data_IF_874742193878
#
_entry.id   IF_874742193878
#
_cell.length_a   1.000
_cell.length_b   1.000
_cell.length_c   1.000
_cell.angle_alpha   90.00
_cell.angle_beta   90.00
_cell.angle_gamma   90.00
#
_symmetry.space_group_name_H-M   'P 1'
#
loop_
_entity.id
_entity.type
_entity.pdbx_description
1 polymer ?
#
# COMPACT_ATOMS: atom_id res chain seq x y z
N UNK A 1 -0.33 -1.32 -11.74
CA UNK A 1 -0.95 -0.50 -10.92
C UNK A 1 -1.64 -0.65 -10.04
N UNK A 2 -1.69 -1.41 -9.01
CA UNK A 2 -2.90 -1.71 -7.95
C UNK A 2 -3.69 0.15 -7.51
N UNK A 3 -5.20 0.33 -8.15
CA UNK A 3 -5.67 1.23 -7.45
C UNK A 3 -6.49 1.33 -6.52
N UNK A 4 -6.50 1.86 -5.18
CA UNK A 4 -7.44 1.30 -4.43
C UNK A 4 -8.55 3.06 -4.30
N UNK A 5 -9.94 2.52 -4.32
CA UNK A 5 -10.50 3.73 -3.89
C UNK A 5 -10.54 3.93 -2.53
N UNK A 6 -10.53 5.01 -2.30
CA UNK A 6 -10.08 5.21 -0.24
C UNK A 6 -11.73 6.32 -0.40
N UNK A 7 -12.35 6.21 -1.45
CA UNK A 7 -13.94 6.88 -1.00
C UNK A 7 -14.63 5.99 0.24
N UNK A 8 -14.92 6.73 1.53
CA UNK A 8 -15.60 6.35 2.44
C UNK A 8 -14.65 5.93 3.00
N UNK A 9 -13.62 6.39 3.35
CA UNK A 9 -12.20 6.16 4.50
C UNK A 9 -12.96 5.55 6.28
N UNK A 10 -14.23 6.75 6.81
CA UNK A 10 -14.81 6.65 7.48
C UNK A 10 -15.92 5.53 7.91
N UNK A 11 -16.05 4.86 6.67
CA UNK A 11 -17.04 3.41 6.84
C UNK A 11 -18.58 4.19 6.02
N UNK A 12 -18.67 5.42 5.20
CA UNK A 12 -19.46 5.38 4.24
C UNK A 12 -19.32 4.74 3.65
N UNK A 13 -20.37 4.70 2.12
CA UNK A 13 -21.00 3.71 1.40
C UNK A 13 -19.91 4.89 0.07
N UNK A 14 -19.33 3.87 -0.77
CA UNK A 14 -18.61 4.76 -1.86
C UNK A 14 -19.66 4.69 -2.95
N UNK A 15 -19.24 5.61 -3.66
CA UNK A 15 -19.94 5.93 -4.85
C UNK A 15 -19.98 4.50 -5.86
N UNK A 16 -18.82 3.97 -6.12
CA UNK A 16 -18.57 2.58 -6.99
C UNK A 16 -19.53 1.16 -6.02
N UNK A 17 -20.15 1.60 -5.16
CA UNK A 17 -20.90 0.47 -4.34
C UNK A 17 -22.44 0.45 -5.28
N UNK A 18 -23.04 1.66 -5.88
CA UNK A 18 -24.09 1.86 -6.53
C UNK A 18 -23.47 1.68 -7.69
N UNK A 19 -22.69 1.11 -8.54
CA UNK A 19 -22.06 0.28 -9.80
C UNK A 19 -21.68 -1.17 -9.79
N UNK A 20 -21.54 -1.71 -8.53
CA UNK A 20 -20.82 -2.84 -8.11
C UNK A 20 -21.73 -3.82 -7.55
N UNK A 21 -22.62 -4.30 -8.38
CA UNK A 21 -22.81 -6.09 -7.97
C UNK A 21 -22.56 -6.60 -8.49
N UNK A 22 -21.40 -7.30 -8.68
CA UNK A 22 -21.18 -8.18 -9.08
C UNK A 22 -19.70 -9.07 -8.64
N UNK A 23 -18.63 -8.26 -8.35
CA UNK A 23 -17.38 -8.07 -7.41
C UNK A 23 -17.78 -9.83 -6.65
N UNK A 24 -18.81 -9.94 -5.50
CA UNK A 24 -19.24 -10.37 -4.72
C UNK A 24 -19.61 -11.77 -5.11
N UNK A 25 -19.66 -12.25 -6.72
CA UNK A 25 -20.00 -13.62 -7.12
C UNK A 25 -18.52 -14.06 -7.42
N UNK A 26 -17.37 -13.14 -7.77
CA UNK A 26 -16.12 -13.69 -8.19
C UNK A 26 -15.07 -13.91 -7.28
N UNK A 27 -15.58 -13.29 -5.55
CA UNK A 27 -14.39 -12.94 -5.17
C UNK A 27 -14.28 -14.20 -4.13
N UNK A 28 -13.43 -14.67 -3.58
CA UNK A 28 -13.04 -15.27 -2.34
C UNK A 28 -13.73 -14.63 -1.41
N UNK A 29 -13.89 -15.12 -0.37
CA UNK A 29 -14.82 -14.69 0.71
C UNK A 29 -13.53 -14.75 2.41
N UNK A 30 -13.50 -14.28 2.60
CA UNK A 30 -12.78 -14.70 4.31
C UNK A 30 -13.72 -13.60 5.41
N UNK A 31 -13.91 -14.85 6.27
CA UNK A 31 -14.20 -14.99 7.39
C UNK A 31 -13.71 -14.17 8.43
N UNK A 32 -14.17 -12.89 8.85
CA UNK A 32 -13.43 -12.01 9.80
C UNK A 32 -13.40 -12.54 10.72
N UNK A 33 -12.17 -13.10 11.91
CA UNK A 33 -12.53 -13.81 13.19
C UNK A 33 -12.52 -12.53 14.29
N UNK A 34 -13.43 -12.43 14.86
CA UNK A 34 -13.92 -11.30 15.85
C UNK A 34 -13.16 -12.35 16.93
N UNK A 35 -12.15 -11.01 17.68
CA UNK A 35 -11.60 -11.75 19.11
C UNK A 35 -12.31 -11.44 20.17
N UNK A 36 -13.59 -10.71 20.13
CA UNK A 36 -14.72 -11.05 21.23
C UNK A 36 -15.99 -11.33 20.88
N UNK A 37 -16.15 -12.49 19.37
CA UNK A 37 -17.27 -13.29 19.08
C UNK A 37 -18.07 -12.03 18.62
N UNK A 38 -17.80 -11.16 18.53
CA UNK A 38 -18.70 -10.38 18.03
C UNK A 38 -18.53 -9.56 16.57
N UNK A 39 -19.56 -9.18 15.48
CA UNK A 39 -19.65 -9.32 14.10
C UNK A 39 -18.88 -8.15 13.90
N UNK A 40 -17.84 -7.72 13.13
CA UNK A 40 -16.49 -6.44 12.95
C UNK A 40 -17.97 -6.01 12.07
N UNK A 41 -18.27 -4.81 12.23
CA UNK A 41 -19.34 -3.51 11.46
C UNK A 41 -18.51 -2.89 10.47
N UNK A 42 -18.86 -2.23 9.72
CA UNK A 42 -18.44 -1.80 8.13
C UNK A 42 -17.60 -0.61 8.91
N UNK A 43 -17.63 0.23 9.77
CA UNK A 43 -17.02 1.28 10.32
C UNK A 43 -16.14 0.87 10.69
N UNK A 44 -15.63 -0.44 11.61
CA UNK A 44 -14.68 -0.89 12.01
C UNK A 44 -13.83 -1.32 11.36
N UNK A 45 -14.18 -2.32 10.13
CA UNK A 45 -13.59 -2.87 9.23
C UNK A 45 -12.88 -1.44 8.61
N UNK A 46 -13.39 -0.20 8.40
CA UNK A 46 -13.15 0.49 7.30
C UNK A 46 -11.88 1.36 8.04
N UNK A 47 -11.68 1.05 9.30
CA UNK A 47 -11.25 1.67 10.28
C UNK A 47 -9.62 1.40 10.89
N UNK A 48 -9.90 -0.51 10.58
CA UNK A 48 -8.84 -1.33 11.32
C UNK A 48 -8.30 -1.95 10.08
N UNK A 49 -9.18 -2.57 9.38
CA UNK A 49 -8.75 -3.72 8.32
C UNK A 49 -8.25 -2.97 7.22
N UNK A 50 -8.97 -2.52 6.96
CA UNK A 50 -8.56 -1.68 5.02
C UNK A 50 -7.54 -0.81 5.63
N UNK A 51 -6.79 -0.32 6.23
CA UNK A 51 -5.42 0.29 6.54
C UNK A 51 -4.33 -0.29 6.30
N UNK A 52 -4.55 -1.58 7.33
CA UNK A 52 -3.92 -2.38 7.19
C UNK A 52 -3.40 -3.44 5.86
N UNK A 53 -4.71 -3.76 5.09
CA UNK A 53 -4.66 -3.97 3.89
C UNK A 53 -3.38 -3.33 2.91
N UNK A 54 -4.66 -2.04 2.91
CA UNK A 54 -3.98 -1.05 1.77
C UNK A 54 -2.74 -0.63 1.57
N UNK A 55 -2.27 -0.47 2.32
CA UNK A 55 -0.94 -0.15 3.23
C UNK A 55 0.43 -1.28 2.49
N UNK A 56 -0.36 -2.45 2.44
CA UNK A 56 0.52 -4.10 1.98
C UNK A 56 0.56 -3.51 0.44
N UNK A 57 -0.38 -3.45 -0.30
CA UNK A 57 -0.30 -3.13 -1.66
C UNK A 57 -0.09 -2.20 -2.28
N UNK A 58 -0.44 -0.93 -2.34
CA UNK A 58 -0.50 0.77 -2.51
C UNK A 58 0.66 0.95 -2.68
N UNK A 59 0.95 1.09 -4.02
CA UNK A 59 2.24 2.27 -4.22
C UNK A 59 1.45 3.36 -3.98
N UNK A 60 0.71 4.13 -4.18
CA UNK A 60 0.10 5.81 -4.33
C UNK A 60 -1.62 5.25 -3.85
N UNK A 61 -1.80 6.04 -2.52
CA UNK A 61 -3.03 6.18 -1.39
C UNK A 61 -3.77 7.49 -1.94
N UNK A 62 -4.65 7.89 -2.62
CA UNK A 62 -5.23 8.74 -3.02
C UNK A 62 -6.36 9.08 -2.23
N UNK A 63 -6.24 10.24 -1.60
CA UNK A 63 -7.01 10.65 -0.51
C UNK A 63 -8.07 12.16 -1.17
N UNK A 64 -9.25 11.85 -1.58
CA UNK A 64 -10.74 12.85 -2.23
C UNK A 64 -11.12 13.46 -1.42
N UNK A 65 -11.36 15.00 -1.30
CA UNK A 65 -11.65 15.41 -0.48
C UNK A 65 -12.49 16.58 -1.17
N UNK A 66 -13.60 17.69 -0.97
CA UNK A 66 -14.28 18.94 -1.21
C UNK A 66 -13.82 19.74 -0.70
N UNK A 67 -13.62 19.70 0.61
CA UNK A 67 -13.25 20.17 1.72
C UNK A 67 -11.86 20.55 2.22
N UNK A 68 -11.58 21.93 1.63
CA UNK A 68 -10.29 22.49 2.14
C UNK A 68 -10.15 23.25 3.57
N UNK A 69 -11.46 23.27 4.12
CA UNK A 69 -11.64 24.02 5.03
C UNK A 69 -11.18 23.17 6.52
N UNK A 70 -11.38 22.15 5.86
CA UNK A 70 -11.33 20.42 6.92
C UNK A 70 -9.87 20.18 6.86
N UNK A 71 -8.77 20.74 6.49
CA UNK A 71 -7.46 20.12 6.16
C UNK A 71 -6.72 19.74 7.71
N UNK A 72 -6.62 20.57 8.44
CA UNK A 72 -6.50 20.37 9.77
C UNK A 72 -7.10 18.17 10.11
N UNK A 73 -8.20 18.33 10.11
CA UNK A 73 -9.14 17.49 10.32
C UNK A 73 -8.82 16.16 9.68
N UNK A 74 -8.51 16.51 7.86
CA UNK A 74 -7.71 15.30 7.21
C UNK A 74 -6.60 14.80 7.36
N UNK A 75 -5.70 15.65 7.88
CA UNK A 75 -4.35 15.63 8.15
C UNK A 75 -4.30 14.84 9.74
N UNK A 76 -5.21 14.63 10.31
CA UNK A 76 -5.48 13.87 11.96
C UNK A 76 -5.82 12.53 11.57
N UNK A 77 -7.21 12.51 10.63
CA UNK A 77 -7.40 11.33 9.84
C UNK A 77 -6.15 10.62 8.97
N UNK A 78 -5.86 10.72 8.18
CA UNK A 78 -4.77 10.71 7.18
C UNK A 78 -3.65 10.00 8.14
N UNK A 79 -3.06 10.65 9.52
CA UNK A 79 -2.03 10.43 10.18
C UNK A 79 -2.43 9.18 11.31
N UNK A 80 -3.74 8.79 11.49
CA UNK A 80 -4.51 7.99 12.52
C UNK A 80 -4.48 6.60 11.38
N UNK A 81 -5.20 7.17 10.26
CA UNK A 81 -5.20 5.74 9.15
C UNK A 81 -4.37 5.18 8.89
N UNK A 82 -3.03 5.89 8.45
CA UNK A 82 -1.63 5.85 8.22
C UNK A 82 -0.87 5.22 9.47
N UNK A 83 -1.42 5.16 10.53
CA UNK A 83 -0.72 4.54 11.92
C UNK A 83 -0.99 3.00 11.92
N UNK A 84 -2.16 2.82 11.91
CA UNK A 84 -2.63 1.73 11.92
C UNK A 84 -2.38 0.94 10.68
N UNK A 85 -1.85 1.15 9.68
CA UNK A 85 -1.37 0.77 8.26
C UNK A 85 0.11 0.21 8.68
N UNK A 86 1.03 1.38 8.92
CA UNK A 86 2.70 1.34 9.61
C UNK A 86 2.55 0.49 10.52
N UNK A 87 1.61 0.38 11.38
CA UNK A 87 1.95 -0.46 12.89
C UNK A 87 1.85 -1.81 12.55
N UNK A 88 1.63 -2.32 11.86
CA UNK A 88 0.47 -3.15 11.80
C UNK A 88 1.34 -4.29 10.31
N UNK A 89 2.53 -3.33 9.96
CA UNK A 89 3.77 -4.17 9.29
C UNK A 89 4.69 -4.21 9.73
N UNK A 90 5.53 -5.23 9.23
CA UNK A 90 6.81 -5.18 9.44
C UNK A 90 7.75 -5.62 8.63
N UNK A 91 8.99 -5.13 8.28
CA UNK A 91 9.75 -5.69 6.85
C UNK A 91 8.74 -4.62 5.95
N UNK A 92 8.56 -4.12 5.67
CA UNK A 92 8.03 -3.48 4.80
C UNK A 92 8.37 -2.24 4.53
N UNK A 93 9.69 -2.53 3.11
CA UNK A 93 11.08 -1.15 2.84
C UNK A 93 10.41 -0.55 2.38
N UNK A 94 9.15 -0.27 1.41
CA UNK A 94 8.57 1.00 0.47
C UNK A 94 7.03 1.29 1.38
N UNK A 95 7.05 2.80 1.67
CA UNK A 95 5.84 3.12 1.84
C UNK A 95 5.13 4.11 0.91
N UNK A 96 3.67 4.11 0.75
CA UNK A 96 3.35 4.11 -0.07
C UNK A 96 3.78 6.00 -0.41
N UNK A 97 2.98 6.42 -1.27
CA UNK A 97 2.98 7.75 -2.12
C UNK A 97 1.55 8.40 -1.41
N UNK A 98 1.57 9.37 -0.96
CA UNK A 98 0.55 9.95 -0.58
C UNK A 98 -0.21 11.38 -1.37
N UNK A 99 -1.40 11.36 -2.37
CA UNK A 99 -2.12 12.42 -2.95
C UNK A 99 -3.08 12.69 -2.84
N UNK A 100 -3.39 13.69 -2.03
CA UNK A 100 -4.67 14.57 -1.19
C UNK A 100 -5.47 15.11 -2.80
N UNK A 101 -6.45 14.75 -3.41
CA UNK A 101 -7.05 15.18 -4.55
C UNK A 101 -8.08 16.57 -3.78
N UNK A 102 -7.79 17.97 -3.86
CA UNK A 102 -9.09 18.54 -3.71
C UNK A 102 -10.01 18.82 -5.11
N UNK A 103 -11.01 18.06 -4.84
CA UNK A 103 -12.01 17.62 -6.00
C UNK A 103 -13.04 18.18 -5.88
N UNK A 104 -13.57 19.19 -7.19
CA UNK A 104 -14.02 20.22 -6.86
C UNK A 104 -14.47 21.20 -5.79
N UNK A 105 -13.80 21.77 -4.49
CA UNK A 105 -13.79 22.89 -3.78
C UNK A 105 -14.98 24.29 -4.07
N UNK A 106 -15.72 24.58 -3.27
CA UNK A 106 -16.07 26.20 -3.68
C UNK A 106 -15.05 26.87 -3.59
N UNK A 107 -14.05 27.02 -4.39
CA UNK A 107 -12.86 27.93 -4.35
C UNK A 107 -12.23 28.01 -5.25
N UNK A 108 -11.74 29.51 -6.07
CA UNK A 108 -10.89 30.12 -6.93
C UNK A 108 -9.60 30.31 -6.31
N UNK A 109 -8.57 29.96 -6.79
CA UNK A 109 -7.63 30.20 -6.67
C UNK A 109 -6.57 29.99 -8.16
N UNK A 110 -5.96 30.90 -8.78
CA UNK A 110 -5.58 30.73 -10.11
C UNK A 110 -4.44 29.93 -9.97
N UNK A 111 -3.11 31.01 -9.06
CA UNK A 111 -1.92 30.25 -8.41
C UNK A 111 -1.96 28.34 -8.64
N UNK A 112 -2.99 27.80 -7.88
CA UNK A 112 -2.55 26.39 -8.07
C UNK A 112 -3.65 25.75 -9.31
N UNK A 113 -3.54 26.19 -10.36
CA UNK A 113 -3.39 25.68 -11.54
C UNK A 113 -2.23 26.38 -12.00
N UNK A 114 -1.35 26.72 -11.94
CA UNK A 114 -0.41 27.22 -12.56
C UNK A 114 0.65 26.34 -12.72
N UNK A 115 1.85 26.06 -13.18
CA UNK A 115 3.18 25.31 -13.79
C UNK A 115 3.72 25.03 -12.82
N UNK A 116 3.90 25.57 -11.38
CA UNK A 116 4.29 25.11 -10.37
C UNK A 116 3.48 24.29 -9.24
N UNK A 117 4.14 22.89 -9.57
CA UNK A 117 3.44 21.75 -8.57
C UNK A 117 3.12 21.68 -7.53
N UNK A 118 4.14 22.59 -6.67
CA UNK A 118 4.29 22.19 -5.04
C UNK A 118 3.18 23.61 -4.43
N UNK A 119 2.80 24.21 -4.83
CA UNK A 119 2.06 25.50 -4.36
C UNK A 119 0.43 25.01 -3.80
N UNK A 120 0.13 24.02 -3.92
CA UNK A 120 -0.99 23.54 -3.41
C UNK A 120 -0.64 22.40 -1.48
N UNK A 121 0.50 21.97 -2.00
CA UNK A 121 1.29 20.87 -1.47
C UNK A 121 1.46 21.96 -0.24
N UNK A 122 2.09 22.91 -0.91
CA UNK A 122 3.04 24.12 0.96
C UNK A 122 1.77 24.83 0.95
N UNK A 123 0.57 25.08 0.54
CA UNK A 123 -0.44 25.90 0.89
C UNK A 123 -1.11 25.10 2.14
N UNK A 124 -1.47 23.78 1.82
CA UNK A 124 -1.88 22.60 2.43
C UNK A 124 -0.83 22.62 3.87
N UNK A 125 0.38 22.46 3.57
CA UNK A 125 1.30 22.10 5.14
C UNK A 125 1.06 23.54 5.75
N UNK A 126 1.19 24.63 5.03
CA UNK A 126 1.19 25.62 5.80
C UNK A 126 0.07 26.29 6.67
N UNK A 127 -0.98 25.68 6.08
CA UNK A 127 -2.28 25.64 6.92
C UNK A 127 -2.59 24.69 8.34
N UNK A 128 -2.18 23.65 8.14
CA UNK A 128 -2.13 22.81 9.38
C UNK A 128 -0.38 22.99 10.16
N UNK A 129 0.24 23.73 9.68
CA UNK A 129 1.74 23.87 10.65
C UNK A 129 1.32 23.86 11.54
N UNK A 130 0.33 24.29 12.29
CA UNK A 130 0.51 25.28 14.03
C UNK A 130 -0.56 24.11 14.22
N UNK A 131 -1.12 23.51 13.83
CA UNK A 131 -1.72 22.14 14.49
C UNK A 131 -0.87 20.82 15.46
N UNK A 132 0.19 20.90 14.93
CA UNK A 132 1.52 19.90 15.06
C UNK A 132 1.49 20.50 16.95
N UNK A 133 1.53 22.00 17.28
CA UNK A 133 2.07 22.19 18.91
C UNK A 133 0.56 22.49 19.48
N UNK A 134 -0.54 22.71 18.44
CA UNK A 134 -1.77 22.98 19.17
C UNK A 134 -2.88 22.45 19.52
N UNK A 135 -3.08 20.73 18.74
CA UNK A 135 -3.79 19.93 18.87
C UNK A 135 -2.83 18.78 19.70
N UNK A 136 -3.58 18.23 20.57
CA UNK A 136 -2.87 16.94 21.75
C UNK A 136 -2.64 15.93 20.74
N UNK A 137 -3.18 15.59 19.94
CA UNK A 137 -2.82 14.39 19.34
C UNK A 137 -1.67 14.66 18.25
N UNK A 138 -1.81 15.35 17.49
CA UNK A 138 -0.38 16.07 16.61
C UNK A 138 0.87 16.57 17.71
N UNK A 139 0.25 16.59 18.95
CA UNK A 139 2.08 17.09 20.12
C UNK A 139 1.93 15.64 20.49
N UNK A 140 1.32 15.07 20.93
CA UNK A 140 1.38 13.82 20.84
C UNK A 140 2.47 12.62 20.18
N UNK A 141 1.95 12.57 19.07
CA UNK A 141 2.33 11.74 17.75
C UNK A 141 4.24 12.17 17.60
N UNK A 142 4.21 13.90 17.69
CA UNK A 142 5.58 14.34 17.34
C UNK A 142 6.29 14.35 18.23
N UNK A 143 6.24 14.08 19.50
CA UNK A 143 6.86 14.44 20.25
C UNK A 143 7.37 13.12 20.85
N UNK A 144 6.79 11.95 20.25
CA UNK A 144 7.06 10.33 20.53
C UNK A 144 8.23 10.29 19.56
N UNK A 145 8.36 10.54 18.69
CA UNK A 145 9.30 10.68 17.57
C UNK A 145 10.37 11.63 16.76
N UNK A 146 10.04 13.20 17.99
CA UNK A 146 10.98 14.38 17.71
C UNK A 146 10.95 14.66 16.10
N UNK A 147 9.45 14.71 16.19
CA UNK A 147 8.79 15.77 14.61
C UNK A 147 8.63 17.07 15.48
N UNK A 148 9.39 17.82 13.90
CA UNK A 148 9.06 19.69 14.28
C UNK A 148 7.90 19.49 13.85
N UNK A 149 7.96 19.64 12.02
CA UNK A 149 6.80 19.64 11.50
C UNK A 149 6.04 19.16 10.82
N UNK A 150 5.12 19.58 10.49
CA UNK A 150 3.73 18.23 9.94
C UNK A 150 4.66 17.36 8.71
N UNK A 151 5.06 18.12 7.55
CA UNK A 151 6.20 17.58 6.46
C UNK A 151 6.71 16.47 7.22
N UNK A 152 7.18 16.26 8.86
CA UNK A 152 8.55 15.57 8.98
C UNK A 152 7.34 14.65 9.61
N UNK A 153 6.37 14.35 9.94
CA UNK A 153 5.30 13.41 10.80
C UNK A 153 4.62 13.06 9.70
N UNK A 154 4.23 13.40 8.61
CA UNK A 154 3.89 12.88 7.65
C UNK A 154 4.93 11.49 6.92
N UNK A 155 6.18 12.14 6.72
CA UNK A 155 7.34 11.57 6.12
C UNK A 155 7.43 9.33 6.91
N UNK A 156 6.95 10.29 8.26
CA UNK A 156 6.53 8.51 9.08
C UNK A 156 6.07 7.47 8.19
N UNK A 157 4.92 8.17 7.83
CA UNK A 157 3.78 7.36 7.08
C UNK A 157 3.33 7.19 5.67
N UNK A 158 4.37 7.90 5.23
CA UNK A 158 3.95 8.07 3.47
C UNK A 158 5.48 8.26 2.99
N UNK A 159 5.83 7.98 1.61
CA UNK A 159 7.31 8.42 1.05
C UNK A 159 7.85 10.06 0.09
N UNK A 160 6.05 10.50 0.22
CA UNK A 160 5.61 11.16 -0.22
C UNK A 160 4.68 12.06 -0.23
N UNK A 161 4.05 13.53 0.11
CA UNK A 161 2.70 13.95 0.10
C UNK A 161 2.71 15.06 -1.00
N UNK A 162 1.67 15.20 -1.53
CA UNK A 162 1.07 15.67 -2.71
C UNK A 162 -0.15 16.30 -2.80
N UNK A 163 -0.62 17.47 -2.68
CA UNK A 163 -1.92 18.17 -2.74
C UNK A 163 -2.10 18.77 -4.51
N UNK A 164 -3.19 17.90 -4.85
CA UNK A 164 -3.69 18.03 -6.34
C UNK A 164 -5.60 18.89 -6.43
N UNK A 165 -4.93 20.04 -6.96
CA UNK A 165 -6.18 20.54 -7.41
C UNK A 165 -6.88 20.17 -8.38
N UNK A 166 -8.56 20.09 -8.59
CA UNK A 166 -9.47 20.22 -9.58
C UNK A 166 -10.65 21.09 -9.63
N UNK A 167 -10.74 22.01 -10.27
CA UNK A 167 -11.95 23.24 -10.32
C UNK A 167 -13.06 22.53 -9.99
N UNK A 168 -14.12 22.61 -9.45
CA UNK A 168 -15.68 22.50 -9.65
C UNK A 168 -16.29 22.70 -11.16
N UNK A 169 -16.75 22.20 -12.09
CA UNK A 169 -17.29 21.85 -13.46
C UNK A 169 -18.10 23.31 -13.80
N UNK A 170 -18.50 24.21 -14.47
CA UNK A 170 -19.16 25.50 -14.18
C UNK A 170 -19.11 25.99 -13.27
N UNK A 171 -18.47 26.04 -12.38
CA UNK A 171 -17.69 27.03 -11.27
C UNK A 171 -16.61 27.81 -11.56
N UNK A 172 -17.23 29.29 -11.36
CA UNK A 172 -16.19 30.55 -11.75
C UNK A 172 -16.02 30.30 -12.59
N UNK A 173 -14.76 31.01 -13.36
CA UNK A 173 -13.87 31.19 -14.48
C UNK A 173 -12.74 30.21 -14.59
N UNK A 174 -12.05 29.34 -13.46
CA UNK A 174 -11.78 28.23 -13.50
C UNK A 174 -12.14 27.12 -13.83
N UNK A 175 -13.83 26.76 -13.54
CA UNK A 175 -14.17 25.35 -13.83
C UNK A 175 -14.40 25.28 -15.05
N UNK A 176 -13.95 25.57 -15.98
CA UNK A 176 -13.92 25.28 -17.46
C UNK A 176 -13.38 23.81 -18.15
N UNK A 177 -14.13 23.05 -18.59
CA UNK A 177 -13.91 21.89 -19.41
C UNK A 177 -12.53 21.37 -19.89
N UNK A 178 -11.57 22.54 -20.44
CA UNK A 178 -10.22 22.40 -20.55
C UNK A 178 -9.69 22.33 -19.09
N UNK A 179 -9.69 23.12 -18.09
CA UNK A 179 -8.90 23.41 -17.17
C UNK A 179 -9.52 21.92 -15.99
N UNK A 180 -10.56 21.15 -15.97
CA UNK A 180 -10.83 20.23 -15.87
C UNK A 180 -9.87 18.61 -16.12
N UNK A 181 -9.83 19.08 -17.95
CA UNK A 181 -9.04 17.97 -18.45
C UNK A 181 -7.52 18.26 -18.14
N UNK A 182 -7.00 19.04 -18.23
CA UNK A 182 -6.23 18.97 -17.99
C UNK A 182 -5.40 18.73 -16.58
N UNK A 183 -6.04 18.79 -15.82
CA UNK A 183 -5.82 19.09 -14.31
C UNK A 183 -6.08 17.09 -14.01
N UNK A 184 -6.94 16.59 -14.98
CA UNK A 184 -7.22 15.32 -14.98
C UNK A 184 -6.21 14.62 -15.33
N UNK A 185 -5.48 15.10 -16.56
CA UNK A 185 -4.10 14.40 -17.10
C UNK A 185 -3.24 14.74 -15.79
N UNK A 186 -2.93 15.52 -15.30
CA UNK A 186 -1.74 16.39 -14.56
C UNK A 186 -1.67 14.82 -13.71
N UNK A 187 -2.75 15.03 -12.95
CA UNK A 187 -3.31 14.10 -11.72
C UNK A 187 -2.93 12.67 -12.25
N UNK A 188 -2.87 11.92 -13.29
CA UNK A 188 -2.96 10.80 -14.31
C UNK A 188 -1.33 10.58 -13.94
N UNK A 189 -0.54 11.93 -14.79
CA UNK A 189 1.05 11.86 -14.95
C UNK A 189 1.64 11.31 -13.16
N UNK A 190 0.92 12.41 -12.21
CA UNK A 190 1.54 12.32 -11.15
C UNK A 190 1.21 10.92 -10.42
N UNK A 191 0.40 10.64 -10.73
CA UNK A 191 -0.29 8.89 -9.94
C UNK A 191 0.63 7.99 -10.52
N UNK A 192 0.98 8.01 -11.89
CA UNK A 192 1.80 7.19 -12.21
C UNK A 192 3.44 6.98 -12.25
N UNK A 193 4.15 8.22 -12.10
CA UNK A 193 5.49 8.99 -11.06
C UNK A 193 5.57 8.08 -9.80
N UNK A 194 3.96 8.68 -9.47
CA UNK A 194 4.76 8.21 -7.72
C UNK A 194 4.43 7.02 -7.80
N UNK A 195 3.92 6.28 -8.34
CA UNK A 195 4.30 4.58 -8.44
C UNK A 195 4.97 4.10 -8.35
N UNK A 196 5.51 4.58 -10.09
CA UNK A 196 6.93 4.00 -10.92
C UNK A 196 7.91 4.16 -9.19
N UNK A 197 7.98 5.22 -9.16
CA UNK A 197 9.25 5.63 -7.79
C UNK A 197 8.88 4.66 -6.77
N UNK A 198 7.59 4.31 -6.18
CA UNK A 198 7.70 3.63 -4.93
C UNK A 198 7.94 1.89 -5.21
N UNK A 199 7.25 1.66 -6.61
CA UNK A 199 7.87 0.12 -7.52
C UNK A 199 9.08 0.15 -7.70
N UNK A 200 10.01 1.03 -7.97
CA UNK A 200 11.30 1.44 -7.58
C UNK A 200 12.10 0.89 -6.53
N UNK A 201 11.50 1.28 -5.09
CA UNK A 201 12.11 1.25 -4.11
C UNK A 201 11.58 -0.08 -3.69
N UNK A 202 10.25 -0.96 -3.80
CA UNK A 202 10.30 -2.17 -3.64
C UNK A 202 10.54 -3.10 -4.19
N UNK A 203 11.61 -2.79 -5.59
CA UNK A 203 12.24 -3.48 -6.12
C UNK A 203 13.61 -3.99 -5.51
N UNK A 204 14.36 -2.50 -5.15
CA UNK A 204 15.43 -2.90 -4.16
C UNK A 204 15.47 -3.47 -2.78
N UNK A 205 14.05 -3.35 -2.57
CA UNK A 205 13.74 -4.84 -0.97
C UNK A 205 12.86 -5.74 -1.45
N UNK A 206 13.31 -6.79 -2.58
CA UNK A 206 12.70 -7.60 -3.11
C UNK A 206 11.09 -8.05 -2.18
N UNK A 207 10.39 -6.91 -2.85
CA UNK A 207 8.64 -6.62 -2.59
C UNK A 207 8.12 -6.19 -3.72
N UNK A 208 9.01 -6.10 -4.41
CA UNK A 208 7.97 -5.60 -6.35
C UNK A 208 7.42 -7.49 -6.62
N UNK A 209 6.37 -7.24 -6.46
CA UNK A 209 5.66 -8.48 -7.02
C UNK A 209 5.21 -8.40 -8.56
N UNK A 210 5.55 -9.26 -9.22
CA UNK A 210 4.70 -9.70 -10.64
C UNK A 210 3.79 -10.18 -10.00
N UNK A 211 2.33 -10.36 -11.36
CA UNK A 211 1.23 -11.06 -11.11
C UNK A 211 0.95 -12.09 -10.30
N UNK A 212 1.72 -13.13 -10.71
CA UNK A 212 1.65 -14.46 -10.24
C UNK A 212 1.75 -14.63 -8.42
N UNK A 213 2.71 -14.00 -8.33
CA UNK A 213 3.45 -13.61 -6.59
C UNK A 213 2.41 -12.53 -5.83
N UNK A 214 2.33 -11.37 -6.40
CA UNK A 214 0.76 -10.15 -5.76
C UNK A 214 -0.72 -11.50 -5.90
N UNK A 215 -0.72 -12.51 -6.75
CA UNK A 215 -2.19 -13.39 -5.95
C UNK A 215 -2.09 -13.74 -4.87
N UNK A 216 -0.65 -14.33 -4.51
CA UNK A 216 -0.48 -15.57 -3.62
C UNK A 216 -0.13 -14.13 -2.26
N UNK A 217 0.64 -12.94 -2.53
CA UNK A 217 0.79 -12.34 -1.36
C UNK A 217 -1.17 -11.60 -0.93
N UNK A 218 -2.01 -11.30 -2.29
CA UNK A 218 -3.27 -10.88 -1.61
C UNK A 218 -4.05 -12.18 -1.34
N UNK A 219 -3.88 -13.37 -1.33
CA UNK A 219 -4.26 -14.01 -0.46
C UNK A 219 -3.63 -14.45 0.89
N UNK A 220 -2.12 -14.88 1.05
CA UNK A 220 -1.75 -14.91 2.70
C UNK A 220 -2.09 -13.14 3.32
N UNK A 221 -2.03 -11.67 3.18
CA UNK A 221 -2.39 -10.85 3.23
C UNK A 221 -4.20 -11.13 3.74
N UNK A 222 -4.83 -11.25 3.36
CA UNK A 222 -6.30 -11.66 3.43
C UNK A 222 -6.24 -12.84 4.40
N UNK A 223 -5.44 -13.77 4.33
CA UNK A 223 -5.55 -14.85 5.37
C UNK A 223 -5.69 -13.96 6.67
N UNK A 224 -4.17 -13.83 6.81
CA UNK A 224 -3.80 -12.65 7.96
C UNK A 224 -4.25 -11.70 8.64
N UNK A 225 -4.80 -10.96 7.85
CA UNK A 225 -6.01 -10.19 8.43
C UNK A 225 -7.24 -10.16 8.95
N UNK A 226 -7.53 -11.75 8.32
CA UNK A 226 -9.11 -12.36 8.53
C UNK A 226 -8.95 -13.09 10.14
N UNK A 227 -7.41 -13.56 10.56
CA UNK A 227 -7.59 -14.45 11.17
C UNK A 227 -7.63 -13.77 12.83
N UNK A 228 -8.15 -12.48 12.62
CA UNK A 228 -7.99 -11.31 13.64
C UNK A 228 -6.72 -11.27 14.53
N UNK A 229 -5.52 -11.61 13.86
CA UNK A 229 -4.27 -11.61 14.67
C UNK A 229 -3.77 -10.32 15.21
N UNK A 230 -3.39 -9.98 16.52
CA UNK A 230 -2.65 -9.08 16.37
C UNK A 230 -1.36 -8.66 16.02
N UNK A 231 -0.88 -9.91 15.21
CA UNK A 231 0.75 -9.64 15.22
C UNK A 231 0.86 -8.85 13.83
N UNK A 232 1.64 -8.07 13.71
CA UNK A 232 2.03 -7.01 12.08
C UNK A 232 2.02 -8.23 10.89
N UNK A 233 1.71 -7.91 9.61
CA UNK A 233 1.81 -8.36 8.66
C UNK A 233 3.35 -8.57 8.28
N UNK A 234 3.89 -9.81 8.40
CA UNK A 234 5.57 -9.85 8.04
C UNK A 234 5.48 -10.22 6.81
N UNK A 235 5.86 -9.09 6.11
CA UNK A 235 6.68 -9.29 4.18
C UNK A 235 8.05 -10.08 4.29
N UNK A 236 8.53 -10.50 5.26
CA UNK A 236 9.68 -11.22 5.27
C UNK A 236 9.10 -12.92 5.50
N UNK A 237 8.18 -13.06 6.00
CA UNK A 237 7.36 -14.88 6.21
C UNK A 237 6.67 -14.83 4.57
N UNK A 238 6.19 -13.55 4.16
CA UNK A 238 5.63 -13.97 3.11
C UNK A 238 6.44 -13.96 1.83
N UNK A 239 7.66 -13.04 1.68
CA UNK A 239 8.38 -13.28 0.80
C UNK A 239 8.85 -14.84 0.94
N UNK A 240 9.28 -15.69 2.04
CA UNK A 240 9.92 -17.20 2.26
C UNK A 240 8.77 -17.79 1.16
N UNK A 241 7.30 -17.28 1.38
CA UNK A 241 6.32 -18.47 0.94
C UNK A 241 6.58 -18.18 -0.73
N UNK A 242 6.63 -16.60 -0.78
CA UNK A 242 6.20 -16.36 -2.56
C UNK A 242 7.12 -16.76 -3.26
N UNK A 243 8.64 -16.61 -2.85
CA UNK A 243 10.09 -17.13 -3.51
C UNK A 243 9.47 -18.75 -4.47
N UNK A 244 9.14 -18.17 -5.34
CA UNK A 244 9.25 -19.46 -6.60
C UNK A 244 10.78 -18.94 -6.90
N UNK A 245 11.93 -19.97 -6.91
CA UNK A 245 13.43 -19.36 -6.77
C UNK A 245 13.35 -18.79 -8.25
N UNK A 246 13.60 -18.23 -8.76
CA UNK A 246 14.38 -17.76 -10.19
C UNK A 246 15.21 -18.24 -10.36
N UNK A 247 16.57 -18.67 -9.87
CA UNK A 247 18.04 -19.10 -10.28
C UNK A 247 17.85 -20.37 -9.84
N UNK A 248 18.47 -21.30 -10.45
CA UNK A 248 19.41 -22.61 -9.75
C UNK A 248 19.69 -22.68 -8.85
N UNK A 249 20.16 -21.76 -8.36
CA UNK A 249 20.95 -21.21 -6.65
C UNK A 249 19.44 -21.74 -5.59
N UNK A 250 18.72 -20.61 -6.04
CA UNK A 250 17.57 -20.53 -5.53
C UNK A 250 16.84 -21.60 -5.11
N UNK A 251 16.75 -22.83 -6.62
CA UNK A 251 15.84 -23.75 -6.12
C UNK A 251 16.95 -24.75 -5.19
N UNK A 252 17.74 -24.70 -5.70
CA UNK A 252 18.77 -25.78 -4.69
C UNK A 252 18.47 -25.03 -3.43
N UNK A 253 18.77 -23.92 -3.03
CA UNK A 253 18.69 -23.45 -1.70
C UNK A 253 17.31 -23.99 -0.76
N UNK A 254 15.53 -23.53 -1.92
CA UNK A 254 14.69 -24.17 -1.29
C UNK A 254 14.73 -25.29 -1.38
N UNK A 255 14.91 -26.42 -2.37
CA UNK A 255 14.85 -27.82 -2.41
C UNK A 255 15.80 -28.31 -1.10
N UNK A 256 17.31 -27.61 -0.56
CA UNK A 256 17.73 -28.09 0.59
C UNK A 256 17.58 -27.38 1.84
N UNK A 257 16.11 -26.25 1.77
CA UNK A 257 15.46 -26.17 2.99
C UNK A 257 14.49 -26.96 3.27
N UNK A 258 13.71 -27.47 2.39
CA UNK A 258 12.83 -28.20 2.68
C UNK A 258 12.90 -29.36 2.97
N UNK A 259 14.62 -29.86 2.84
CA UNK A 259 14.77 -31.14 2.56
C UNK A 259 15.39 -31.72 4.15
N UNK A 260 16.44 -30.21 4.29
CA UNK A 260 16.70 -30.44 5.50
C UNK A 260 15.95 -29.67 7.07
N UNK A 261 14.41 -29.64 6.74
CA UNK A 261 13.82 -28.67 7.68
C UNK A 261 13.85 -29.31 8.89
N UNK A 262 13.90 -28.76 10.35
CA UNK A 262 13.66 -29.33 11.86
C UNK A 262 14.37 -30.45 11.90
N UNK A 263 15.06 -31.04 11.06
CA UNK A 263 16.82 -32.68 11.21
C UNK A 263 17.58 -32.91 10.39
N UNK A 264 18.17 -31.84 10.65
CA UNK A 264 19.42 -31.68 9.37
C UNK A 264 20.53 -32.21 9.23
N UNK A 265 21.28 -32.97 10.34
CA UNK A 265 22.25 -34.06 10.81
C UNK A 265 21.20 -35.11 10.33
N UNK A 266 20.22 -35.89 10.22
CA UNK A 266 19.29 -37.01 9.96
C UNK A 266 19.05 -37.30 8.48
N UNK A 267 18.61 -35.30 7.96
CA UNK A 267 18.32 -35.94 6.24
C UNK A 267 19.40 -35.60 5.75
N UNK A 268 20.73 -35.20 5.98
CA UNK A 268 21.57 -34.52 5.18
C UNK A 268 22.08 -35.99 4.29
N UNK A 269 22.11 -36.69 4.54
CA UNK A 269 23.00 -38.12 3.27
C UNK A 269 21.57 -38.38 2.43
N UNK A 270 20.14 -38.24 2.65
CA UNK A 270 19.81 -38.74 1.71
C UNK A 270 19.24 -37.50 0.62
N UNK A 271 19.12 -36.27 1.36
CA UNK A 271 19.38 -34.98 0.40
C UNK A 271 20.32 -35.21 -0.50
N UNK A 272 21.89 -35.73 -0.09
CA UNK A 272 23.05 -35.69 -0.47
C UNK A 272 22.66 -36.74 -1.83
N UNK A 273 22.16 -37.77 -1.59
CA UNK A 273 21.97 -38.98 -2.52
C UNK A 273 21.04 -38.36 -3.42
N UNK A 274 19.59 -37.79 -2.82
CA UNK A 274 19.27 -37.87 -4.38
C UNK A 274 19.30 -36.61 -5.11
N UNK A 275 20.60 -35.54 -4.50
CA UNK A 275 21.30 -34.64 -5.39
C UNK A 275 22.07 -35.74 -6.63
N UNK A 276 23.05 -36.28 -5.84
CA UNK A 276 23.76 -37.04 -6.31
C UNK A 276 23.12 -37.85 -7.62
N UNK A 277 22.15 -38.63 -7.40
CA UNK A 277 21.97 -39.54 -8.23
C UNK A 277 20.92 -38.50 -9.42
N UNK A 278 20.40 -37.33 -9.36
CA UNK A 278 19.68 -36.77 -10.02
C UNK A 278 21.00 -35.94 -11.10
N UNK A 279 21.83 -35.85 -10.58
CA UNK A 279 23.07 -35.33 -11.31
C UNK A 279 24.05 -36.24 -12.39
N UNK A 280 23.77 -37.74 -11.74
CA UNK A 280 24.20 -38.30 -12.52
C UNK A 280 23.43 -39.28 -13.63
N UNK A 281 22.20 -39.20 -12.93
CA UNK A 281 20.76 -39.32 -14.14
C UNK A 281 20.80 -38.62 -15.41
N UNK A 282 21.45 -37.16 -14.97
CA UNK A 282 20.88 -36.16 -16.27
C UNK A 282 22.36 -36.46 -16.95
N UNK A 283 23.56 -36.59 -16.91
CA UNK A 283 24.75 -36.75 -17.36
C UNK A 283 24.20 -37.92 -18.33
N UNK A 284 24.21 -39.25 -17.73
CA UNK A 284 23.45 -40.63 -18.47
C UNK A 284 22.78 -39.94 -19.62
N UNK A 285 21.69 -39.20 -19.29
CA UNK A 285 20.59 -38.68 -20.26
C UNK A 285 21.42 -37.90 -21.26
N UNK A 286 22.26 -37.06 -21.15
CA UNK A 286 22.85 -35.88 -21.91
C UNK A 286 23.62 -37.09 -23.10
N UNK A 287 24.29 -37.57 -22.73
CA UNK A 287 24.96 -38.32 -23.29
C UNK A 287 24.31 -39.34 -24.80
N UNK A 288 23.17 -39.50 -24.35
CA UNK A 288 22.54 -40.66 -25.03
C UNK A 288 22.09 -39.35 -26.38
N UNK A 289 21.95 -38.14 -25.88
CA UNK A 289 21.35 -37.25 -27.37
C UNK A 289 22.17 -36.76 -28.16
N UNK A 290 23.84 -37.65 -27.75
CA UNK A 290 24.84 -37.23 -28.40
C UNK A 290 25.63 -37.47 -29.71
N UNK A 291 25.01 -39.02 -29.70
CA UNK A 291 24.74 -39.95 -30.59
C UNK A 291 23.49 -40.12 -31.96
#
# INVERSE_FOLDING_TARGET
MFYADCEGLLGTEPLAAEHQTEWARYGQRYLIESKDGKPVDRRTAVKTIYPRFLYIFSDVICYVTRNHRAWAESALRLLDWSKVGVQNTINQHALPALIIVLNGPILENEEWLGDDHEIVTDAFFQAIEKEISETTEFRELAQKHGDKTMRQLFSRSFSSVYVHYIPLEGFGSLGTSLEIINQTNRLAKRVRRDAERVQAQRAESWTRFDTTQMSQVVHYAFAHLASGSPEPFDFGQCRRQISVPDTTEGHFSEFLGLSLKNKMEARFDDTAAVIATSLLRNSLSANKDGT
#
